data_IF_060752489241
#
_entry.id   IF_060752489241
#
_cell.length_a   1.000
_cell.length_b   1.000
_cell.length_c   1.000
_cell.angle_alpha   90.00
_cell.angle_beta   90.00
_cell.angle_gamma   90.00
#
_symmetry.space_group_name_H-M   'P 1'
#
loop_
_entity.id
_entity.type
_entity.pdbx_description
1 polymer ?
#
# COMPACT_ATOMS: atom_id res chain seq x y z
N UNK A 1 -54.13 32.64 5.98
CA UNK A 1 -53.41 33.76 5.98
C UNK A 1 -52.93 33.64 4.73
N UNK A 2 -52.59 34.90 3.80
CA UNK A 2 -52.66 36.28 4.37
C UNK A 2 -51.27 36.44 4.94
N UNK A 3 -50.22 37.39 4.15
CA UNK A 3 -50.23 38.32 3.65
C UNK A 3 -49.14 38.15 2.86
N UNK A 4 -48.72 39.01 1.82
CA UNK A 4 -47.92 39.02 0.51
C UNK A 4 -47.49 40.83 0.26
N UNK A 5 -46.28 40.60 0.13
CA UNK A 5 -45.67 41.57 -0.58
C UNK A 5 -44.98 42.81 0.30
N UNK A 6 -43.44 43.19 0.06
CA UNK A 6 -42.80 44.33 0.06
C UNK A 6 -41.52 44.71 -0.69
N UNK A 7 -41.72 45.70 -1.72
CA UNK A 7 -40.19 46.01 -2.19
C UNK A 7 -39.98 47.73 -2.17
N UNK A 8 -39.20 47.62 -2.14
CA UNK A 8 -38.31 49.11 -2.06
C UNK A 8 -36.71 49.33 -1.83
N UNK A 9 -36.00 49.14 -2.72
CA UNK A 9 -35.59 50.41 -3.61
C UNK A 9 -34.67 51.68 -3.11
N UNK A 10 -33.77 51.92 -3.76
CA UNK A 10 -32.50 53.22 -3.76
C UNK A 10 -31.16 53.13 -2.72
N UNK A 11 -30.27 53.80 -2.76
CA UNK A 11 -29.71 54.17 -3.88
C UNK A 11 -27.85 54.53 -3.02
N UNK A 12 -26.85 54.76 -4.24
CA UNK A 12 -26.05 55.31 -4.57
C UNK A 12 -25.05 56.11 -3.02
N UNK A 13 -23.54 56.57 -3.61
CA UNK A 13 -22.77 56.83 -4.33
C UNK A 13 -21.92 57.67 -3.57
N UNK A 14 -20.26 57.69 -3.92
CA UNK A 14 -19.25 56.89 -4.55
C UNK A 14 -18.19 57.83 -4.94
N UNK A 15 -16.66 57.38 -4.73
CA UNK A 15 -15.33 57.97 -4.57
C UNK A 15 -13.99 56.58 -5.01
N UNK A 16 -13.29 57.05 -6.06
CA UNK A 16 -12.05 57.91 -6.12
C UNK A 16 -11.15 58.24 -5.59
N UNK A 17 -9.72 57.66 -6.10
CA UNK A 17 -9.00 58.41 -6.48
C UNK A 17 -8.26 58.12 -7.78
N UNK A 18 -7.72 58.69 -8.90
CA UNK A 18 -6.67 57.96 -9.66
C UNK A 18 -5.17 58.46 -9.90
N UNK A 19 -4.70 57.71 -10.86
CA UNK A 19 -2.77 58.22 -11.43
C UNK A 19 -2.50 57.35 -12.08
N UNK A 20 -1.29 57.78 -12.95
CA UNK A 20 -1.33 58.51 -13.47
C UNK A 20 0.33 59.21 -14.22
N UNK A 21 0.31 58.92 -15.31
CA UNK A 21 1.29 59.38 -16.03
C UNK A 21 2.31 58.53 -16.37
N UNK A 22 3.09 58.46 -17.67
CA UNK A 22 4.33 58.11 -18.35
C UNK A 22 5.20 58.86 -18.87
N UNK A 23 6.41 58.68 -18.54
CA UNK A 23 8.38 58.95 -19.49
C UNK A 23 8.98 58.73 -18.20
N UNK A 24 9.94 57.85 -18.89
CA UNK A 24 11.07 57.96 -19.88
C UNK A 24 12.45 58.70 -19.51
N UNK A 25 13.88 58.18 -19.44
CA UNK A 25 14.84 58.71 -20.18
C UNK A 25 16.19 58.42 -19.12
N UNK A 26 17.38 58.16 -19.71
CA UNK A 26 18.77 57.83 -19.14
C UNK A 26 19.34 58.36 -17.78
N UNK A 27 20.34 57.43 -16.89
CA UNK A 27 21.33 57.40 -17.72
C UNK A 27 22.81 57.74 -17.52
N UNK A 28 23.44 57.69 -16.45
CA UNK A 28 25.00 57.61 -17.03
C UNK A 28 25.94 56.87 -15.48
N UNK A 29 27.18 56.75 -15.38
CA UNK A 29 27.86 55.68 -15.19
C UNK A 29 28.71 56.38 -13.38
N UNK A 30 29.23 55.62 -12.66
CA UNK A 30 30.22 55.97 -11.98
C UNK A 30 30.93 54.81 -11.30
N UNK A 31 32.15 54.81 -11.01
CA UNK A 31 32.86 53.33 -10.69
C UNK A 31 33.94 53.63 -9.01
N UNK A 32 33.36 52.80 -8.02
CA UNK A 32 34.65 53.06 -7.19
C UNK A 32 34.33 51.60 -6.30
N UNK A 33 35.47 50.86 -5.76
CA UNK A 33 35.89 49.86 -5.08
C UNK A 33 37.03 50.47 -3.96
N UNK A 34 37.61 49.68 -2.63
CA UNK A 34 37.10 48.53 -2.64
C UNK A 34 36.80 48.31 -0.85
N UNK A 35 36.65 47.32 -0.84
CA UNK A 35 37.17 46.14 0.83
C UNK A 35 35.90 45.76 2.04
N UNK A 36 36.83 44.79 2.71
CA UNK A 36 36.58 44.54 4.00
C UNK A 36 34.77 44.14 5.07
N UNK A 37 34.50 42.63 4.28
CA UNK A 37 34.28 41.36 4.65
C UNK A 37 33.05 41.52 6.08
N UNK A 38 32.33 41.14 5.41
CA UNK A 38 30.99 40.29 6.83
C UNK A 38 31.17 38.87 6.11
N UNK A 39 30.94 38.14 7.32
CA UNK A 39 30.95 36.19 6.69
C UNK A 39 29.30 35.70 7.42
N UNK A 40 28.41 36.12 6.42
CA UNK A 40 27.02 35.89 6.32
C UNK A 40 26.85 34.65 5.74
N UNK A 41 26.28 33.39 5.89
CA UNK A 41 26.41 31.98 5.04
C UNK A 41 24.38 32.25 4.96
N UNK A 42 23.68 32.64 4.03
CA UNK A 42 22.92 32.99 2.96
C UNK A 42 22.26 31.56 2.07
N UNK A 43 21.35 30.85 2.42
CA UNK A 43 20.82 29.15 1.92
C UNK A 43 20.90 29.85 0.43
N UNK A 44 22.04 28.54 0.04
CA UNK A 44 21.80 28.55 -1.73
C UNK A 44 19.68 28.03 -2.20
N UNK A 45 19.84 29.02 -3.43
CA UNK A 45 18.41 28.78 -4.11
C UNK A 45 18.45 27.10 -3.82
N UNK A 46 17.34 27.30 -3.59
CA UNK A 46 16.12 25.46 -3.69
C UNK A 46 16.22 25.08 -5.17
N UNK A 47 16.88 23.75 -5.60
CA UNK A 47 16.99 23.18 -6.64
C UNK A 47 15.23 22.76 -6.58
N UNK A 48 14.88 22.43 -8.36
CA UNK A 48 13.67 21.68 -8.39
C UNK A 48 13.66 20.25 -7.83
N UNK A 49 13.88 19.88 -6.63
CA UNK A 49 13.43 18.30 -5.75
C UNK A 49 11.76 17.84 -5.94
N UNK A 50 12.06 17.47 -7.87
CA UNK A 50 11.12 16.33 -7.79
C UNK A 50 11.80 15.90 -8.89
N UNK A 51 13.21 15.59 -8.23
CA UNK A 51 14.11 14.21 -9.26
C UNK A 51 12.99 12.74 -9.13
N UNK A 52 12.33 12.63 -10.04
CA UNK A 52 11.70 11.25 -10.12
C UNK A 52 12.85 9.81 -10.57
N UNK A 53 13.36 9.60 -9.25
CA UNK A 53 14.44 8.64 -8.97
C UNK A 53 13.96 7.33 -10.07
N UNK A 54 14.54 7.01 -10.60
CA UNK A 54 14.54 5.64 -11.63
C UNK A 54 14.70 4.67 -10.80
N UNK A 55 13.53 4.38 -9.93
CA UNK A 55 13.20 3.00 -8.72
C UNK A 55 14.07 1.85 -9.37
N UNK A 56 14.97 0.73 -8.66
CA UNK A 56 15.96 -0.03 -9.54
C UNK A 56 15.21 -1.36 -10.01
N UNK A 57 14.60 -1.58 -10.87
CA UNK A 57 13.24 -2.48 -11.22
C UNK A 57 13.91 -3.82 -10.68
N UNK A 58 12.68 -4.41 -9.95
CA UNK A 58 12.80 -5.62 -9.16
C UNK A 58 11.90 -6.28 -8.84
N UNK A 59 11.76 -7.38 -8.03
CA UNK A 59 10.86 -8.82 -8.05
C UNK A 59 9.61 -8.30 -7.20
N UNK A 60 8.30 -8.35 -7.16
CA UNK A 60 7.24 -8.04 -6.49
C UNK A 60 7.24 -9.52 -5.49
N UNK A 61 7.07 -9.22 -4.05
CA UNK A 61 7.52 -10.28 -3.35
C UNK A 61 6.20 -10.22 -2.25
N UNK A 62 5.28 -8.77 -2.28
CA UNK A 62 3.77 -8.82 -1.66
C UNK A 62 2.97 -8.03 -2.68
N UNK A 63 1.49 -8.48 -2.09
CA UNK A 63 0.43 -7.72 -2.93
C UNK A 63 -0.78 -7.58 -1.92
N UNK A 64 -1.61 -6.24 -1.83
CA UNK A 64 -2.04 -5.59 -1.01
C UNK A 64 -3.18 -5.17 -1.72
N UNK A 65 -4.54 -5.42 -1.76
CA UNK A 65 -5.67 -4.64 -2.46
C UNK A 65 -6.81 -4.55 -0.61
N UNK A 66 -6.98 -3.61 -0.06
CA UNK A 66 -7.44 -3.43 0.61
C UNK A 66 -8.90 -3.98 0.26
N UNK A 67 -9.66 -3.30 -0.81
CA UNK A 67 -10.81 -2.82 -1.34
C UNK A 67 -11.51 -4.62 -1.99
N UNK A 68 -10.57 -5.50 -1.51
CA UNK A 68 -10.90 -6.66 -1.73
C UNK A 68 -10.22 -7.76 -0.75
N UNK A 69 -9.78 -7.41 0.26
CA UNK A 69 -9.60 -8.01 1.41
C UNK A 69 -8.22 -9.17 1.18
N UNK A 70 -7.38 -8.48 0.30
CA UNK A 70 -5.82 -8.76 -0.04
C UNK A 70 -4.75 -8.11 1.05
N UNK A 71 -4.09 -9.48 1.18
CA UNK A 71 -2.84 -9.04 1.86
C UNK A 71 -2.12 -10.29 1.94
N UNK A 72 -1.24 -10.53 0.83
CA UNK A 72 -0.85 -11.79 0.03
C UNK A 72 0.97 -11.76 -0.25
N UNK A 73 1.39 -12.98 -0.16
CA UNK A 73 2.68 -13.24 -0.77
C UNK A 73 2.74 -13.53 -1.98
N UNK A 74 3.69 -13.16 -2.87
CA UNK A 74 3.87 -12.97 -4.66
C UNK A 74 5.20 -14.18 -5.02
N UNK A 75 4.15 -15.49 -4.86
CA UNK A 75 5.02 -16.28 -5.39
C UNK A 75 5.82 -15.97 -6.78
N UNK A 76 7.26 -16.81 -7.12
CA UNK A 76 7.41 -16.59 -8.47
C UNK A 76 7.20 -18.01 -9.07
N UNK A 77 6.32 -17.91 -10.67
CA UNK A 77 5.65 -18.84 -11.33
C UNK A 77 6.28 -18.26 -12.67
N UNK A 78 5.58 -18.78 -13.42
CA UNK A 78 5.96 -19.09 -15.41
C UNK A 78 5.14 -19.59 -16.11
N UNK A 79 5.31 -19.33 -17.44
CA UNK A 79 4.31 -19.10 -18.92
C UNK A 79 4.74 -20.52 -19.36
N UNK A 80 4.29 -21.52 -19.61
CA UNK A 80 5.27 -22.77 -20.03
C UNK A 80 4.06 -22.83 -21.50
N UNK A 81 4.68 -22.78 -22.71
CA UNK A 81 3.62 -23.25 -23.85
C UNK A 81 2.79 -22.35 -23.99
N UNK A 82 2.93 -21.17 -23.80
CA UNK A 82 1.68 -20.34 -23.70
C UNK A 82 0.57 -20.42 -22.43
N UNK A 83 0.35 -21.10 -21.80
CA UNK A 83 -0.11 -21.20 -20.68
C UNK A 83 0.47 -20.78 -19.37
N UNK A 84 -0.28 -19.88 -18.20
CA UNK A 84 -0.21 -19.42 -17.04
C UNK A 84 0.14 -20.61 -16.75
N UNK A 85 0.61 -20.90 -15.89
CA UNK A 85 0.45 -22.08 -14.70
C UNK A 85 -0.21 -21.50 -13.57
N UNK A 86 -0.71 -22.39 -12.73
CA UNK A 86 -2.21 -22.58 -11.44
C UNK A 86 -0.77 -21.94 -10.53
N UNK A 87 -1.04 -21.09 -8.99
CA UNK A 87 -0.71 -20.91 -8.21
C UNK A 87 -0.84 -21.98 -7.30
N UNK A 88 0.30 -21.70 -6.49
CA UNK A 88 0.78 -23.20 -5.60
C UNK A 88 -0.50 -23.36 -4.14
N UNK A 89 -1.19 -22.13 -4.21
CA UNK A 89 -2.27 -22.53 -2.62
C UNK A 89 -3.07 -21.22 -3.06
N UNK A 90 -4.01 -21.57 -2.05
CA UNK A 90 -5.46 -20.86 -1.65
C UNK A 90 -5.03 -19.30 -1.90
N UNK A 91 -3.97 -18.74 -0.53
CA UNK A 91 -3.35 -17.88 -0.40
C UNK A 91 -2.40 -17.09 -1.15
N UNK A 92 -1.84 -17.44 -1.84
CA UNK A 92 -0.52 -16.90 -2.57
C UNK A 92 -0.90 -15.98 -3.74
N UNK A 93 -0.39 -15.15 -4.22
CA UNK A 93 -0.69 -14.47 -5.93
C UNK A 93 0.56 -14.98 -6.99
N UNK A 94 0.45 -15.57 -7.82
CA UNK A 94 1.52 -15.93 -8.70
C UNK A 94 2.06 -15.03 -9.48
N UNK A 95 3.03 -14.40 -9.44
CA UNK A 95 3.89 -13.52 -10.65
C UNK A 95 4.68 -13.95 -11.62
N UNK A 96 4.11 -13.78 -12.80
CA UNK A 96 4.77 -14.01 -14.03
C UNK A 96 6.22 -13.89 -14.56
N UNK A 97 7.47 -14.47 -14.13
CA UNK A 97 8.72 -14.47 -14.39
C UNK A 97 8.56 -14.11 -15.82
N UNK A 98 9.70 -13.04 -16.63
CA UNK A 98 9.72 -12.78 -17.74
C UNK A 98 8.61 -11.69 -18.32
N UNK A 99 7.60 -11.71 -17.52
CA UNK A 99 7.01 -10.52 -18.08
C UNK A 99 7.36 -8.67 -16.80
N UNK A 100 6.67 -7.96 -16.77
CA UNK A 100 7.48 -6.61 -16.37
C UNK A 100 8.05 -7.01 -14.62
N UNK A 101 8.55 -6.63 -14.83
CA UNK A 101 9.25 -6.27 -13.09
C UNK A 101 8.89 -4.83 -12.43
N UNK A 102 8.89 -4.66 -10.72
CA UNK A 102 8.12 -4.22 -10.42
C UNK A 102 8.98 -2.44 -10.54
N UNK A 103 8.32 -1.39 -11.14
CA UNK A 103 9.42 0.04 -11.17
C UNK A 103 10.19 -0.18 -12.52
N UNK A 104 9.76 -1.48 -13.81
CA UNK A 104 9.60 -1.49 -15.17
C UNK A 104 9.07 -1.28 -16.17
N UNK A 105 9.39 0.74 -16.30
CA UNK A 105 9.11 1.26 -17.48
C UNK A 105 8.42 1.00 -18.42
N UNK A 106 7.19 1.01 -18.93
CA UNK A 106 6.69 0.59 -20.43
C UNK A 106 6.54 -0.57 -20.31
N UNK A 107 6.07 -1.86 -19.31
CA UNK A 107 6.14 -3.26 -19.30
C UNK A 107 4.37 -3.20 -18.89
N UNK A 108 4.16 -4.89 -18.61
CA UNK A 108 2.78 -5.15 -18.15
C UNK A 108 3.09 -6.36 -17.05
N UNK A 109 2.75 -6.10 -15.80
CA UNK A 109 3.32 -7.16 -14.78
C UNK A 109 2.04 -8.20 -14.85
N UNK A 110 2.06 -9.35 -15.16
CA UNK A 110 1.19 -10.10 -15.07
C UNK A 110 0.98 -11.08 -13.67
N UNK A 111 -0.28 -10.91 -12.92
CA UNK A 111 -0.59 -11.78 -11.85
C UNK A 111 -1.66 -12.88 -12.19
N UNK A 112 -2.12 -14.02 -11.16
CA UNK A 112 -2.84 -14.84 -11.01
C UNK A 112 -2.95 -15.17 -9.41
N UNK A 113 -4.16 -15.48 -9.40
CA UNK A 113 -4.85 -16.46 -7.86
C UNK A 113 -5.91 -16.78 -7.74
N UNK A 114 -6.08 -17.41 -7.13
CA UNK A 114 -7.49 -18.52 -7.11
C UNK A 114 -8.60 -17.88 -6.23
N UNK A 115 -10.05 -17.50 -6.67
CA UNK A 115 -10.97 -17.16 -6.23
C UNK A 115 -11.66 -18.21 -5.38
N UNK A 116 -11.89 -19.33 -5.40
CA UNK A 116 -11.77 -20.34 -4.28
C UNK A 116 -10.59 -21.64 -5.09
N UNK A 117 -10.97 -22.58 -3.85
CA UNK A 117 -9.53 -23.58 -3.90
C UNK A 117 -10.10 -24.58 -3.34
N UNK A 118 -10.27 -26.07 -3.66
CA UNK A 118 -10.46 -27.03 -3.26
C UNK A 118 -10.51 -27.76 -1.82
N UNK A 119 -11.15 -27.58 -1.29
CA UNK A 119 -11.46 -28.12 0.05
C UNK A 119 -10.98 -27.13 1.51
N UNK A 120 -10.38 -25.61 0.72
CA UNK A 120 -10.33 -24.66 1.50
C UNK A 120 -11.71 -23.61 1.66
N UNK A 121 -12.19 -23.51 0.43
CA UNK A 121 -13.19 -22.51 0.41
C UNK A 121 -13.16 -21.24 -0.39
N UNK A 122 -13.05 -20.01 -0.05
CA UNK A 122 -13.16 -18.74 -0.92
C UNK A 122 -11.02 -19.07 -0.80
N UNK A 123 -11.06 -17.59 -1.64
CA UNK A 123 -9.27 -17.67 -1.90
C UNK A 123 -9.07 -16.48 -2.17
N UNK A 124 -7.09 -16.16 -2.08
CA UNK A 124 -7.10 -14.70 -2.20
C UNK A 124 -7.84 -13.99 -3.06
N UNK A 125 -8.52 -13.99 -4.48
CA UNK A 125 -8.93 -13.15 -5.31
C UNK A 125 -10.41 -13.45 -4.61
N UNK A 126 -11.22 -13.91 -4.12
CA UNK A 126 -12.19 -14.10 -3.97
C UNK A 126 -13.59 -12.88 -4.12
N UNK A 127 -13.72 -11.87 -3.86
CA UNK A 127 -13.63 -10.36 -3.51
C UNK A 127 -13.09 -8.90 -4.77
N UNK A 128 -11.85 -9.78 -5.44
CA UNK A 128 -11.29 -8.88 -6.65
C UNK A 128 -12.17 -8.25 -7.49
N UNK A 129 -13.26 -9.69 -8.05
CA UNK A 129 -14.02 -9.20 -9.09
C UNK A 129 -15.16 -8.38 -8.86
N UNK A 130 -15.08 -7.43 -7.55
CA UNK A 130 -16.10 -6.00 -7.55
C UNK A 130 -15.22 -4.58 -6.75
N UNK A 131 -13.92 -4.87 -6.94
CA UNK A 131 -13.18 -3.39 -6.44
C UNK A 131 -13.65 -2.41 -7.88
N UNK A 132 -13.86 -1.38 -7.17
CA UNK A 132 -14.28 -0.26 -8.00
C UNK A 132 -12.98 0.23 -9.07
N UNK A 133 -13.23 1.03 -10.24
CA UNK A 133 -12.40 1.68 -10.89
C UNK A 133 -12.13 2.80 -9.98
N UNK A 134 -10.76 3.03 -9.95
CA UNK A 134 -9.81 3.84 -8.60
C UNK A 134 -9.40 2.67 -7.73
N UNK A 135 -9.66 1.83 -7.46
CA UNK A 135 -8.95 0.95 -6.24
C UNK A 135 -7.97 0.97 -6.47
N UNK A 136 -7.03 1.41 -5.03
CA UNK A 136 -5.51 0.66 -4.86
C UNK A 136 -5.08 -0.38 -4.47
N UNK A 137 -4.35 -1.22 -5.84
CA UNK A 137 -3.34 -2.20 -5.82
C UNK A 137 -1.84 -1.77 -5.49
N UNK A 138 -1.50 -1.99 -3.85
CA UNK A 138 -0.12 -2.07 -3.80
C UNK A 138 0.81 -2.87 -3.71
N UNK A 139 2.18 -3.22 -4.31
CA UNK A 139 3.01 -4.06 -4.20
C UNK A 139 3.93 -3.68 -3.58
N UNK A 140 4.55 -4.42 -2.80
CA UNK A 140 6.12 -4.52 -2.36
C UNK A 140 6.98 -5.18 -2.86
N UNK A 141 8.25 -4.74 -3.19
CA UNK A 141 9.27 -5.33 -3.93
C UNK A 141 10.81 -5.95 -2.98
N UNK A 142 11.47 -6.89 -3.57
CA UNK A 142 12.44 -7.88 -3.06
C UNK A 142 13.49 -6.77 -2.40
N UNK A 143 13.92 -5.81 -2.68
CA UNK A 143 14.53 -4.66 -1.90
C UNK A 143 13.82 -3.31 -1.37
N UNK A 144 12.74 -3.78 -0.92
CA UNK A 144 12.05 -2.44 0.13
C UNK A 144 11.43 -1.61 -1.19
N UNK A 145 11.46 -1.77 -2.67
CA UNK A 145 10.52 -0.82 -3.40
C UNK A 145 9.04 -0.71 -3.26
N UNK A 146 8.28 0.13 -3.06
CA UNK A 146 6.54 0.36 -2.83
C UNK A 146 5.63 0.90 -4.11
N UNK A 147 5.44 0.49 -4.87
CA UNK A 147 3.88 0.78 -5.55
C UNK A 147 2.74 0.80 -5.69
N UNK A 148 2.05 1.99 -5.63
CA UNK A 148 0.98 2.08 -5.49
C UNK A 148 0.35 2.31 -7.26
N UNK A 149 -1.17 1.06 -7.23
CA UNK A 149 -2.03 1.13 -8.98
C UNK A 149 -2.98 1.46 -8.73
N UNK A 150 -3.34 2.35 -9.53
CA UNK A 150 -4.91 2.41 -9.35
C UNK A 150 -5.73 1.59 -10.13
N UNK A 151 -7.00 0.86 -10.85
CA UNK A 151 -7.59 0.38 -10.91
C UNK A 151 -8.42 0.78 -12.02
N UNK A 152 -7.75 0.99 -13.73
CA UNK A 152 -8.51 1.32 -14.79
C UNK A 152 -9.63 0.65 -15.54
N UNK A 153 -9.29 -0.86 -15.12
CA UNK A 153 -10.92 -1.21 -15.53
C UNK A 153 -10.64 -3.03 -14.30
N UNK A 154 -12.32 -3.54 -14.30
CA UNK A 154 -12.63 -5.02 -14.02
C UNK A 154 -13.47 -5.42 -15.31
N UNK A 155 -12.58 -6.40 -16.01
CA UNK A 155 -13.48 -6.49 -17.29
C UNK A 155 -13.91 -8.25 -16.72
N UNK A 156 -14.86 -9.08 -17.14
CA UNK A 156 -15.09 -10.10 -16.81
C UNK A 156 -15.60 -10.56 -18.43
N UNK A 157 -14.68 -11.37 -18.54
CA UNK A 157 -14.47 -12.29 -20.31
C UNK A 157 -14.50 -13.67 -20.12
N UNK A 158 -15.26 -14.12 -21.27
CA UNK A 158 -15.67 -15.78 -21.31
C UNK A 158 -14.66 -16.09 -21.87
N UNK A 159 -14.47 -17.57 -21.47
CA UNK A 159 -13.73 -18.71 -22.45
C UNK A 159 -13.24 -18.52 -23.86
N UNK A 160 -15.05 -18.37 -23.98
CA UNK A 160 -15.33 -18.37 -26.09
C UNK A 160 -14.68 -17.08 -26.11
N UNK A 161 -14.39 -15.62 -25.60
CA UNK A 161 -14.07 -14.59 -26.08
C UNK A 161 -12.71 -14.30 -25.77
N UNK A 162 -11.72 -15.17 -24.63
CA UNK A 162 -10.39 -15.35 -24.15
C UNK A 162 -9.70 -16.02 -25.84
N UNK A 163 -9.45 -14.80 -26.33
CA UNK A 163 -8.84 -15.68 -28.06
C UNK A 163 -7.66 -15.16 -27.73
N UNK A 164 -6.51 -15.97 -28.89
CA UNK A 164 -5.06 -15.14 -28.82
C UNK A 164 -5.28 -13.71 -28.67
N UNK A 165 -6.02 -13.09 -29.70
CA UNK A 165 -6.34 -11.88 -30.06
C UNK A 165 -6.71 -10.99 -28.65
N UNK A 166 -7.46 -11.67 -27.46
CA UNK A 166 -7.93 -10.92 -26.20
C UNK A 166 -7.01 -11.49 -25.70
N UNK A 167 -5.58 -12.69 -25.18
CA UNK A 167 -4.68 -13.01 -24.49
C UNK A 167 -3.36 -11.45 -24.74
N UNK A 168 -3.80 -11.48 -26.39
CA UNK A 168 -2.20 -10.47 -26.70
C UNK A 168 -2.91 -9.21 -26.09
N UNK A 169 -4.34 -8.63 -26.08
CA UNK A 169 -4.49 -7.04 -25.94
C UNK A 169 -4.37 -6.93 -24.28
N UNK A 170 -4.84 -8.11 -23.21
CA UNK A 170 -4.71 -7.96 -21.72
C UNK A 170 -2.89 -8.33 -21.54
N UNK A 171 -1.94 -9.03 -22.25
CA UNK A 171 -0.71 -9.28 -21.95
C UNK A 171 0.24 -8.54 -22.36
N UNK A 172 0.04 -8.16 -23.46
CA UNK A 172 0.96 -6.95 -23.74
C UNK A 172 1.88 -5.72 -23.15
N UNK A 173 2.88 -5.64 -23.37
CA UNK A 173 3.20 -4.21 -23.35
C UNK A 173 2.90 -2.94 -23.08
N UNK A 174 2.63 -2.34 -22.35
CA UNK A 174 1.87 -1.09 -22.22
C UNK A 174 3.07 0.10 -22.55
N UNK A 175 2.47 0.93 -22.41
CA UNK A 175 2.94 2.79 -22.61
C UNK A 175 3.56 3.16 -21.55
N UNK A 176 2.99 2.79 -20.28
CA UNK A 176 3.02 2.87 -18.75
C UNK A 176 3.39 1.64 -18.04
N UNK A 177 3.97 1.80 -16.98
CA UNK A 177 3.82 0.81 -15.77
C UNK A 177 2.42 0.03 -15.42
N UNK A 178 2.10 -0.72 -15.59
CA UNK A 178 0.96 -1.40 -15.74
C UNK A 178 0.61 -2.86 -15.11
N UNK A 179 -0.07 -3.59 -14.27
CA UNK A 179 -0.63 -3.95 -13.62
C UNK A 179 -1.65 -5.01 -14.44
N UNK A 180 -1.29 -6.66 -14.97
CA UNK A 180 -2.94 -7.19 -14.64
C UNK A 180 -2.87 -8.01 -13.90
N UNK A 181 -4.13 -8.48 -13.32
CA UNK A 181 -4.84 -10.05 -12.48
C UNK A 181 -5.51 -10.06 -13.82
N UNK A 182 -5.22 -11.73 -13.79
CA UNK A 182 -6.59 -12.77 -14.64
C UNK A 182 -6.75 -13.75 -13.77
N UNK A 183 -8.19 -13.95 -12.85
CA UNK A 183 -8.59 -15.25 -12.37
C UNK A 183 -9.43 -15.71 -12.79
N UNK A 184 -9.27 -16.78 -11.94
CA UNK A 184 -11.30 -17.91 -12.38
C UNK A 184 -12.49 -16.83 -11.96
N UNK A 185 -13.44 -17.05 -12.61
CA UNK A 185 -14.65 -16.00 -12.71
C UNK A 185 -15.98 -15.98 -13.49
N UNK A 186 -16.74 -15.75 -12.58
CA UNK A 186 -18.46 -15.82 -13.73
C UNK A 186 -18.93 -16.95 -12.60
N UNK A 187 -19.55 -18.13 -13.99
CA UNK A 187 -20.55 -19.18 -13.15
C UNK A 187 -19.65 -20.15 -13.50
N UNK A 188 -19.52 -21.07 -12.44
CA UNK A 188 -18.61 -22.35 -12.09
C UNK A 188 -19.37 -23.77 -12.59
N UNK A 189 -18.80 -24.34 -13.62
CA UNK A 189 -19.49 -25.70 -14.41
C UNK A 189 -18.96 -26.83 -13.94
N UNK A 190 -20.07 -27.47 -12.44
CA UNK A 190 -19.77 -28.66 -12.00
C UNK A 190 -19.69 -29.94 -12.64
N UNK A 191 -19.89 -30.05 -14.09
CA UNK A 191 -19.97 -31.46 -14.86
C UNK A 191 -18.76 -31.43 -15.34
N UNK A 192 -17.70 -30.10 -15.49
CA UNK A 192 -16.67 -30.12 -16.05
C UNK A 192 -15.40 -29.50 -14.76
N UNK A 193 -15.48 -29.45 -13.48
CA UNK A 193 -14.83 -28.40 -12.85
C UNK A 193 -14.19 -27.07 -13.19
N UNK A 194 -14.79 -26.00 -14.00
CA UNK A 194 -14.17 -24.91 -14.27
C UNK A 194 -15.13 -24.03 -14.58
N UNK A 195 -14.45 -23.27 -14.47
CA UNK A 195 -14.71 -21.43 -14.14
C UNK A 195 -15.06 -20.87 -15.66
N UNK A 196 -16.40 -20.42 -16.26
CA UNK A 196 -16.85 -20.36 -17.67
C UNK A 196 -16.28 -19.26 -18.17
N UNK A 197 -15.48 -18.24 -17.20
CA UNK A 197 -15.33 -17.03 -17.26
C UNK A 197 -13.71 -16.61 -16.81
N UNK A 198 -13.21 -15.48 -16.96
CA UNK A 198 -12.06 -15.27 -16.45
C UNK A 198 -12.20 -13.70 -15.74
N UNK A 199 -11.59 -13.62 -14.89
CA UNK A 199 -12.15 -12.11 -14.45
C UNK A 199 -10.32 -10.87 -14.66
N UNK A 200 -10.60 -9.99 -15.22
CA UNK A 200 -9.26 -9.36 -15.59
C UNK A 200 -9.15 -7.95 -15.45
N UNK A 201 -8.15 -8.05 -14.35
CA UNK A 201 -8.16 -6.77 -13.70
C UNK A 201 -7.12 -5.92 -14.12
N UNK A 202 -6.93 -4.49 -14.48
CA UNK A 202 -5.88 -3.50 -15.48
C UNK A 202 -6.11 -2.90 -13.78
N UNK A 203 -4.48 -2.56 -13.94
CA UNK A 203 -4.34 -1.16 -12.84
C UNK A 203 -3.09 -0.53 -13.38
N UNK A 204 -2.69 1.32 -13.37
CA UNK A 204 -1.85 2.08 -13.92
C UNK A 204 -1.09 2.05 -12.62
N UNK A 205 0.25 2.45 -12.40
CA UNK A 205 1.30 3.03 -11.68
C UNK A 205 0.40 4.41 -11.27
N UNK A 206 0.18 4.91 -9.81
CA UNK A 206 -0.02 6.00 -9.49
C UNK A 206 0.92 6.99 -8.31
N UNK A 207 1.49 5.97 -8.19
CA UNK A 207 2.92 6.07 -6.92
C UNK A 207 3.87 5.30 -7.18
N UNK A 208 4.95 5.58 -6.81
CA UNK A 208 5.95 4.78 -6.41
C UNK A 208 7.28 5.13 -5.53
N UNK A 209 7.68 4.50 -5.01
CA UNK A 209 8.78 4.91 -3.65
C UNK A 209 9.86 3.96 -3.63
N UNK A 210 11.02 4.58 -3.47
CA UNK A 210 12.24 3.46 -3.47
C UNK A 210 12.29 3.91 -1.21
N UNK A 211 12.82 2.74 -0.87
CA UNK A 211 13.65 2.94 0.27
C UNK A 211 15.32 2.91 0.21
N UNK A 212 15.28 4.63 -0.09
CA UNK A 212 16.88 4.72 -0.47
C UNK A 212 18.07 4.65 0.62
N UNK A 213 18.45 3.07 0.14
CA UNK A 213 19.65 2.61 1.27
C UNK A 213 20.97 3.41 1.50
N UNK A 214 20.79 4.41 2.19
CA UNK A 214 21.74 5.25 2.49
C UNK A 214 22.77 3.77 3.50
N UNK A 215 23.55 3.36 2.49
CA UNK A 215 25.10 3.10 3.13
C UNK A 215 26.00 4.14 3.90
N UNK A 216 26.01 4.43 4.75
CA UNK A 216 26.69 4.86 5.97
C UNK A 216 27.72 4.09 6.15
N UNK A 217 28.62 4.14 6.45
CA UNK A 217 30.07 3.55 6.62
C UNK A 217 30.35 3.69 8.37
N UNK A 218 29.82 2.16 8.79
CA UNK A 218 30.15 1.88 10.14
C UNK A 218 31.55 2.94 11.09
N UNK A 219 31.35 3.71 12.15
CA UNK A 219 32.16 3.74 13.34
C UNK A 219 31.28 4.12 14.61
N UNK A 220 32.10 4.39 15.78
CA UNK A 220 31.85 5.05 17.08
C UNK A 220 30.38 4.37 17.62
N UNK A 221 30.69 3.11 18.71
CA UNK A 221 29.87 3.10 19.66
C UNK A 221 30.65 2.33 20.59
N UNK A 222 30.49 2.99 22.12
CA UNK A 222 29.39 3.33 22.48
C UNK A 222 29.38 4.30 23.61
N UNK A 223 28.81 5.32 24.14
CA UNK A 223 28.49 5.40 25.88
C UNK A 223 27.31 5.78 26.02
N UNK A 224 26.46 4.61 27.30
CA UNK A 224 25.35 4.92 28.06
C UNK A 224 25.07 5.74 29.10
N UNK A 225 24.57 6.32 29.04
CA UNK A 225 24.08 6.68 30.92
C UNK A 225 22.76 7.96 31.02
N UNK A 226 21.79 7.10 31.20
CA UNK A 226 20.97 7.62 32.02
C UNK A 226 20.13 8.71 32.03
N UNK A 227 18.67 8.64 32.17
CA UNK A 227 17.73 9.61 32.80
C UNK A 227 18.16 11.64 32.33
N UNK A 228 16.77 12.11 32.23
CA UNK A 228 15.03 11.75 33.16
C UNK A 228 14.38 12.17 32.04
N UNK A 229 13.07 11.77 32.39
CA UNK A 229 11.27 12.28 32.24
C UNK A 229 10.83 13.51 32.04
N UNK A 230 10.42 14.13 31.01
CA UNK A 230 8.87 14.99 31.46
C UNK A 230 7.87 13.89 30.87
N UNK A 231 6.26 14.03 31.36
CA UNK A 231 5.47 12.81 30.45
C UNK A 231 3.83 13.62 30.81
N UNK A 232 3.43 13.56 29.57
CA UNK A 232 1.64 13.69 29.90
C UNK A 232 1.24 13.36 28.50
N UNK A 233 0.56 11.68 28.98
CA UNK A 233 -0.21 10.77 29.63
C UNK A 233 -1.45 11.06 29.98
N UNK A 234 -2.03 10.12 29.13
CA UNK A 234 -3.63 9.49 29.23
C UNK A 234 -2.72 7.90 29.22
N UNK A 235 -2.33 7.26 30.18
CA UNK A 235 -3.07 6.71 31.10
C UNK A 235 -4.48 6.40 31.29
N UNK A 236 -4.95 4.83 30.78
CA UNK A 236 -4.31 3.43 31.30
C UNK A 236 -5.15 3.07 32.65
N UNK A 237 -6.01 2.08 32.70
CA UNK A 237 -6.43 1.12 33.17
C UNK A 237 -5.77 -0.26 33.12
N UNK A 238 -5.01 -0.56 33.88
CA UNK A 238 -4.30 -2.38 33.59
C UNK A 238 -5.47 -3.24 34.85
N UNK A 239 -6.26 -3.96 34.03
CA UNK A 239 -6.51 -5.58 34.80
C UNK A 239 -6.19 -6.81 34.99
N UNK A 240 -5.84 -6.96 36.10
CA UNK A 240 -5.52 -8.29 36.64
C UNK A 240 -5.07 -9.24 35.70
N UNK A 241 -3.66 -9.45 35.61
CA UNK A 241 -2.97 -10.37 36.13
C UNK A 241 -3.63 -11.69 35.83
N UNK A 242 -4.00 -12.51 34.51
CA UNK A 242 -4.57 -13.50 34.24
C UNK A 242 -3.84 -13.88 32.71
N UNK A 243 -1.97 -14.21 33.15
CA UNK A 243 -1.26 -15.01 32.14
C UNK A 243 -1.96 -16.21 31.60
N UNK A 244 -2.71 -16.24 30.51
CA UNK A 244 -3.13 -17.54 29.69
C UNK A 244 -2.24 -17.71 28.93
N UNK A 245 -1.35 -19.03 28.43
CA UNK A 245 -0.92 -19.43 27.20
C UNK A 245 -1.89 -20.15 26.11
N UNK A 246 -1.83 -19.87 24.79
CA UNK A 246 -2.22 -20.08 23.80
C UNK A 246 -0.87 -20.07 22.33
N UNK A 247 -1.18 -21.75 21.79
CA UNK A 247 -0.65 -21.98 20.70
C UNK A 247 -0.99 -21.05 19.16
N UNK A 248 -0.35 -20.19 18.81
CA UNK A 248 -0.42 -19.80 17.31
C UNK A 248 -0.62 -21.18 16.46
N UNK A 249 -1.76 -21.39 15.73
CA UNK A 249 -2.45 -21.91 14.81
C UNK A 249 -1.92 -22.15 13.49
N UNK A 250 -1.28 -21.25 13.09
CA UNK A 250 -0.88 -21.18 11.53
C UNK A 250 -0.05 -19.99 11.03
N UNK A 251 1.07 -20.31 10.09
CA UNK A 251 2.51 -19.74 9.64
C UNK A 251 2.42 -18.30 9.54
N UNK A 252 3.02 -17.39 10.04
CA UNK A 252 3.30 -15.73 9.12
C UNK A 252 2.53 -14.92 10.02
N UNK A 253 1.71 -15.76 11.21
CA UNK A 253 0.96 -14.79 12.10
C UNK A 253 1.37 -13.33 12.45
N UNK A 254 0.79 -11.95 12.02
CA UNK A 254 1.24 -10.91 12.31
C UNK A 254 0.80 -10.53 13.68
N UNK A 255 1.87 -10.02 14.36
CA UNK A 255 2.08 -9.61 15.52
C UNK A 255 1.93 -7.68 15.74
N UNK A 256 1.23 -7.46 16.37
CA UNK A 256 1.09 -5.90 15.79
C UNK A 256 1.02 -4.70 17.10
N UNK A 257 1.53 -3.90 16.74
CA UNK A 257 1.78 -2.86 17.99
C UNK A 257 0.53 -2.34 19.28
N UNK A 258 -0.97 -2.58 18.26
CA UNK A 258 -1.81 -2.19 18.30
C UNK A 258 -2.79 -3.14 18.19
N UNK A 259 -4.00 -2.71 18.95
CA UNK A 259 -5.43 -3.94 18.43
C UNK A 259 -5.85 -3.40 17.34
N UNK A 260 -5.18 -3.63 15.86
CA UNK A 260 -5.88 -2.56 14.69
C UNK A 260 -4.91 -3.28 13.65
N UNK A 261 -5.47 -3.23 12.36
CA UNK A 261 -4.64 -3.49 11.19
C UNK A 261 -3.72 -2.57 10.29
N UNK A 262 -4.28 -1.19 11.00
CA UNK A 262 -3.66 -0.27 10.14
C UNK A 262 -1.96 0.51 10.91
N UNK A 263 -1.55 -0.73 11.66
CA UNK A 263 0.20 -0.28 12.18
C UNK A 263 0.49 -1.48 11.51
N UNK A 264 1.85 -1.60 11.17
CA UNK A 264 2.79 -2.65 10.82
C UNK A 264 3.65 -3.19 11.89
N UNK A 265 3.32 -4.64 11.27
CA UNK A 265 3.68 -6.04 12.38
C UNK A 265 5.18 -5.26 13.00
N UNK A 266 4.76 -5.99 14.32
CA UNK A 266 6.13 -5.62 15.13
C UNK A 266 7.45 -7.13 14.94
N UNK A 267 6.47 -8.28 14.87
CA UNK A 267 6.99 -9.45 14.62
C UNK A 267 5.92 -10.20 14.07
N UNK A 268 6.44 -12.14 13.91
CA UNK A 268 5.66 -12.43 13.31
C UNK A 268 5.86 -13.57 13.87
N UNK A 269 4.56 -14.64 13.95
CA UNK A 269 4.44 -15.73 14.89
C UNK A 269 3.84 -17.39 13.78
N UNK A 270 4.35 -18.49 13.92
CA UNK A 270 4.45 -19.49 13.94
C UNK A 270 3.53 -20.44 14.08
N UNK A 271 3.10 -21.57 13.37
CA UNK A 271 2.27 -22.44 13.29
C UNK A 271 2.88 -23.59 14.90
N UNK A 272 2.58 -23.47 16.21
CA UNK A 272 3.19 -24.09 16.96
C UNK A 272 4.18 -23.46 18.32
N UNK A 273 3.87 -22.11 17.55
CA UNK A 273 4.87 -21.01 18.91
C UNK A 273 4.03 -20.17 19.79
N UNK A 274 4.72 -20.64 21.08
CA UNK A 274 3.69 -20.55 22.50
C UNK A 274 3.82 -19.36 22.68
N UNK A 275 2.15 -18.51 22.86
CA UNK A 275 2.75 -16.62 23.42
C UNK A 275 1.82 -17.24 24.73
N UNK A 276 2.33 -15.90 25.30
CA UNK A 276 1.62 -15.64 26.75
C UNK A 276 0.18 -14.42 26.42
N UNK A 277 -0.79 -14.72 26.72
CA UNK A 277 -2.07 -13.79 27.02
C UNK A 277 -1.91 -12.94 27.56
N UNK A 278 -1.45 -11.22 28.15
CA UNK A 278 -1.42 -10.78 29.14
C UNK A 278 -2.50 -9.98 29.45
N UNK A 279 -3.62 -10.09 28.89
CA UNK A 279 -4.51 -9.28 29.12
C UNK A 279 -6.00 -9.34 28.70
N UNK A 280 -7.26 -9.07 29.04
CA UNK A 280 -8.29 -9.74 28.51
C UNK A 280 -8.31 -8.68 26.70
N UNK A 281 -9.19 -9.49 26.14
CA UNK A 281 -9.55 -9.23 24.62
C UNK A 281 -9.82 -7.40 24.34
N UNK A 282 -9.80 -7.26 23.35
CA UNK A 282 -9.79 -5.48 22.83
C UNK A 282 -10.52 -5.84 21.26
N UNK A 283 -11.50 -5.37 21.06
CA UNK A 283 -12.45 -5.16 19.90
C UNK A 283 -11.46 -3.94 18.72
N UNK A 284 -10.71 -4.36 17.78
CA UNK A 284 -10.59 -3.65 16.71
C UNK A 284 -10.82 -3.97 15.46
N UNK A 285 -10.83 -2.86 13.96
CA UNK A 285 -10.80 -3.07 13.19
C UNK A 285 -11.99 -4.29 12.27
N UNK A 286 -12.77 -4.75 13.05
CA UNK A 286 -13.53 -5.43 12.96
C UNK A 286 -13.40 -7.28 13.94
N UNK A 287 -12.12 -7.37 14.54
CA UNK A 287 -11.27 -8.29 15.01
C UNK A 287 -11.61 -8.58 16.59
N UNK A 288 -11.76 -9.35 17.39
CA UNK A 288 -11.14 -9.46 18.55
C UNK A 288 -9.44 -9.65 18.65
N UNK A 289 -9.04 -8.64 19.28
CA UNK A 289 -7.35 -9.02 19.61
C UNK A 289 -7.14 -9.50 20.90
N UNK A 290 -6.46 -10.40 21.13
CA UNK A 290 -5.52 -10.64 22.32
C UNK A 290 -4.19 -9.82 22.73
N UNK A 291 -3.64 -9.07 23.76
CA UNK A 291 -2.30 -8.90 23.88
C UNK A 291 -1.54 -9.89 24.55
N UNK A 292 -0.39 -10.10 24.14
CA UNK A 292 0.48 -11.29 23.73
C UNK A 292 1.88 -10.52 24.00
N UNK A 293 3.12 -11.96 24.26
CA UNK A 293 3.89 -11.68 24.67
C UNK A 293 4.62 -13.18 23.50
N UNK A 294 5.57 -12.68 23.17
CA UNK A 294 6.51 -13.92 22.67
C UNK A 294 7.34 -14.45 23.07
N UNK A 295 7.93 -15.63 23.25
CA UNK A 295 9.03 -15.98 23.61
C UNK A 295 10.27 -15.23 23.96
N UNK A 296 10.25 -14.51 22.95
CA UNK A 296 11.66 -13.32 22.74
C UNK A 296 11.75 -12.29 23.56
N UNK A 297 10.50 -11.73 24.47
CA UNK A 297 10.28 -11.22 24.82
C UNK A 297 9.18 -9.86 24.00
N UNK A 298 9.36 -9.61 22.79
CA UNK A 298 8.19 -9.09 22.32
C UNK A 298 6.79 -9.19 22.34
N UNK A 299 6.42 -7.56 22.64
CA UNK A 299 5.26 -7.23 23.31
C UNK A 299 4.28 -7.09 22.10
N UNK A 300 2.82 -7.29 21.71
CA UNK A 300 2.09 -6.81 21.00
C UNK A 300 0.71 -7.34 20.91
N UNK A 301 0.07 -7.82 19.84
CA UNK A 301 -1.39 -7.93 19.94
C UNK A 301 -1.54 -8.77 18.14
N UNK A 302 -2.60 -10.15 18.64
CA UNK A 302 -2.47 -11.30 17.64
C UNK A 302 -4.31 -11.01 17.21
N UNK A 303 -5.05 -11.18 16.40
CA UNK A 303 -6.25 -11.74 16.04
C UNK A 303 -6.91 -13.17 16.89
N UNK A 304 -7.72 -13.22 17.45
CA UNK A 304 -7.86 -14.71 18.49
C UNK A 304 -7.92 -15.77 17.65
N UNK A 305 -8.89 -15.29 16.24
CA UNK A 305 -8.89 -16.51 15.35
C UNK A 305 -7.52 -17.13 14.77
N UNK A 306 -6.76 -16.81 15.37
CA UNK A 306 -5.56 -17.40 15.20
C UNK A 306 -4.53 -18.10 16.45
N UNK A 307 -5.22 -18.02 17.49
CA UNK A 307 -4.59 -18.59 19.00
C UNK A 307 -5.62 -20.21 19.77
N UNK A 308 -5.24 -20.99 19.42
CA UNK A 308 -5.47 -21.78 20.53
C UNK A 308 -5.52 -21.76 21.82
N UNK A 309 -6.87 -21.41 22.65
CA UNK A 309 -6.51 -20.97 24.27
C UNK A 309 -5.95 -22.51 24.71
N UNK A 310 -5.02 -22.60 25.54
CA UNK A 310 -4.76 -23.75 26.61
C UNK A 310 -5.86 -24.13 27.56
N UNK A 311 -5.90 -25.39 27.94
CA UNK A 311 -7.09 -25.70 28.51
C UNK A 311 -7.22 -25.40 30.42
#
# INVERSE_FOLDING_TARGET
MKHTRREVIAALASGMVAAGGMRLVAADSASQLPAAADTGILAGPVGPSDAMQTLASERPVAMIIADADVDAEVEINHIVDGQMLDPTGAWVVAWYEGTGMLHEKRRNMLFSGHVDYWGVGPSVFRNLANVPEGSIIQLLGEKGGEASYAVEFVERVTLAEMTAEKMQQITAPTSFEALTIITCGGEFNYDVGEYLQRDVIRARLVSGKEVGTEIGSEDETPTATEEAATQEAATEEASADTTKTATVTQDGVNVRPSASTSEDAVASANSGDEVTITGDSVEGDGYTWYPVELADGTTGFIVADFLELAP
#
